data_IF_363824206440
#
_entry.id   IF_363824206440
#
_cell.length_a   1.000
_cell.length_b   1.000
_cell.length_c   1.000
_cell.angle_alpha   90.00
_cell.angle_beta   90.00
_cell.angle_gamma   90.00
#
_symmetry.space_group_name_H-M   'P 1'
#
loop_
_entity.id
_entity.type
_entity.pdbx_description
1 polymer ?
#
# COMPACT_ATOMS: atom_id res chain seq x y z
N UNK A 1 0.33 -24.87 11.41
CA UNK A 1 0.18 -23.34 11.86
C UNK A 1 1.14 -22.74 10.88
N UNK A 2 1.31 -22.85 9.90
CA UNK A 2 0.61 -21.27 8.95
C UNK A 2 1.89 -19.84 8.67
N UNK A 3 2.70 -20.19 7.84
CA UNK A 3 3.36 -19.27 7.42
C UNK A 3 3.25 -18.79 6.04
N UNK A 4 2.22 -19.27 5.45
CA UNK A 4 2.15 -18.90 3.76
C UNK A 4 1.47 -17.22 3.64
N UNK A 5 2.45 -16.48 3.52
CA UNK A 5 1.86 -14.93 2.60
C UNK A 5 3.26 -14.26 2.66
N UNK A 6 4.51 -14.65 1.77
CA UNK A 6 5.44 -14.32 1.15
C UNK A 6 4.62 -13.39 -0.14
N UNK A 7 4.64 -11.82 0.56
CA UNK A 7 4.35 -10.91 -0.25
C UNK A 7 4.97 -10.23 -0.54
N UNK A 8 6.27 -9.77 -1.34
CA UNK A 8 7.60 -9.00 -1.22
C UNK A 8 6.96 -7.53 -0.31
N UNK A 9 7.91 -6.82 0.57
CA UNK A 9 7.72 -5.72 1.34
C UNK A 9 7.61 -4.53 0.31
N UNK A 10 6.26 -4.08 -0.09
CA UNK A 10 6.45 -2.60 -0.71
C UNK A 10 7.12 -1.54 0.28
N UNK A 11 7.89 -1.02 -0.31
CA UNK A 11 8.67 0.32 0.38
C UNK A 11 7.72 1.42 0.08
N UNK A 12 7.70 1.75 1.49
CA UNK A 12 6.87 2.87 1.60
C UNK A 12 7.49 4.17 2.66
N UNK A 13 7.83 5.29 2.55
CA UNK A 13 7.64 6.40 3.30
C UNK A 13 6.47 6.47 4.55
N UNK A 14 7.05 6.25 5.62
CA UNK A 14 6.23 6.70 6.66
C UNK A 14 6.47 8.20 7.40
N UNK A 15 5.72 9.37 7.22
CA UNK A 15 5.73 10.53 7.71
C UNK A 15 5.70 10.26 9.45
N UNK A 16 4.82 9.49 9.82
CA UNK A 16 5.28 9.18 11.35
C UNK A 16 6.61 8.32 11.98
N UNK A 17 7.02 8.02 11.24
CA UNK A 17 8.44 7.18 11.31
C UNK A 17 9.84 7.88 10.56
N UNK A 18 9.31 9.17 10.16
CA UNK A 18 10.13 9.74 8.76
C UNK A 18 10.99 8.96 8.62
N UNK A 19 11.03 7.95 7.70
CA UNK A 19 11.73 6.84 7.40
C UNK A 19 11.30 5.90 6.78
N UNK A 20 11.93 5.77 5.71
CA UNK A 20 11.32 4.65 4.55
C UNK A 20 11.06 2.81 5.25
N UNK A 21 10.64 2.48 5.42
CA UNK A 21 9.71 1.21 6.05
C UNK A 21 8.95 0.31 4.56
N UNK A 22 8.98 -1.02 5.16
CA UNK A 22 7.78 -1.88 4.67
C UNK A 22 6.36 -1.79 4.69
N UNK A 23 5.77 -1.81 3.82
CA UNK A 23 3.77 -1.65 3.49
C UNK A 23 3.93 -3.37 3.90
N UNK A 24 2.95 -3.35 4.99
CA UNK A 24 1.84 -4.94 5.54
C UNK A 24 0.56 -4.97 4.64
N UNK A 25 0.84 -5.69 3.72
CA UNK A 25 -0.79 -5.86 3.05
C UNK A 25 -0.82 -5.14 2.23
N UNK A 26 0.23 -5.03 1.51
CA UNK A 26 -0.21 -3.49 -0.06
C UNK A 26 -0.65 -4.43 -0.79
N UNK A 27 -1.76 -3.90 -1.09
CA UNK A 27 -3.14 -4.60 -2.52
C UNK A 27 -3.35 -2.88 -2.98
N UNK A 28 -3.48 -3.66 -4.40
CA UNK A 28 -3.63 -2.56 -5.29
C UNK A 28 -5.67 -2.95 -5.20
N UNK A 29 -5.53 -1.59 -5.20
CA UNK A 29 -7.55 -1.54 -5.03
C UNK A 29 -7.47 -0.26 -6.71
N UNK A 30 -8.60 -1.07 -7.24
CA UNK A 30 -8.83 -0.37 -8.18
C UNK A 30 -10.03 0.45 -8.07
N UNK A 31 -10.56 1.71 -8.05
CA UNK A 31 -11.34 2.79 -7.55
C UNK A 31 -11.90 3.09 -9.55
N UNK A 32 -13.01 2.38 -9.77
CA UNK A 32 -13.69 2.98 -10.84
C UNK A 32 -14.35 4.43 -10.52
N UNK A 33 -13.59 5.39 -11.56
CA UNK A 33 -13.97 7.25 -11.61
C UNK A 33 -15.39 6.97 -12.23
N UNK A 34 -15.83 8.53 -12.53
CA UNK A 34 -16.85 8.79 -13.25
C UNK A 34 -16.03 9.32 -14.39
N UNK A 35 -14.38 8.60 -15.06
CA UNK A 35 -14.02 9.09 -16.59
C UNK A 35 -12.94 8.25 -16.51
N UNK A 36 -13.18 6.81 -15.99
CA UNK A 36 -11.97 6.16 -16.57
C UNK A 36 -11.82 5.40 -15.11
N UNK A 37 -10.86 3.74 -15.13
CA UNK A 37 -10.28 3.32 -13.62
C UNK A 37 -9.07 3.87 -13.01
N UNK A 38 -9.20 4.44 -11.86
CA UNK A 38 -7.86 4.68 -11.01
C UNK A 38 -7.50 3.89 -9.96
N UNK A 39 -6.72 3.47 -10.32
CA UNK A 39 -5.20 2.58 -9.73
C UNK A 39 -4.89 3.08 -8.54
N UNK A 40 -5.11 2.64 -6.75
CA UNK A 40 -4.16 3.05 -5.78
C UNK A 40 -3.74 1.48 -5.43
N UNK A 41 -2.50 1.86 -4.57
CA UNK A 41 -2.09 0.77 -4.20
C UNK A 41 -2.46 1.44 -2.51
N UNK A 42 -3.02 0.44 -1.84
CA UNK A 42 -3.63 0.64 -0.59
C UNK A 42 -2.77 -0.77 0.72
N UNK A 43 -1.61 0.00 1.57
CA UNK A 43 -1.37 -0.59 2.67
C UNK A 43 -0.92 -0.37 3.79
N UNK A 44 -0.36 -0.82 4.70
CA UNK A 44 -0.09 -0.23 6.17
C UNK A 44 1.65 -0.14 6.38
N UNK A 45 1.76 0.46 7.43
CA UNK A 45 3.36 0.70 7.97
C UNK A 45 2.97 -0.38 8.54
N UNK A 46 4.59 -1.03 8.86
CA UNK A 46 4.45 -2.57 10.13
C UNK A 46 5.10 -1.60 10.80
N UNK A 47 5.30 -0.65 11.71
CA UNK A 47 5.53 -0.54 12.84
C UNK A 47 4.76 0.74 13.80
N UNK A 48 4.03 1.29 12.90
CA UNK A 48 2.82 2.51 13.05
C UNK A 48 1.67 1.83 12.91
N UNK A 49 1.29 1.27 12.17
CA UNK A 49 0.13 0.50 11.52
C UNK A 49 -0.97 1.47 10.66
N UNK A 50 0.06 2.46 10.00
CA UNK A 50 -0.42 3.98 9.96
C UNK A 50 -1.13 3.40 8.38
N UNK A 51 -2.23 3.74 7.62
CA UNK A 51 -2.77 3.68 6.41
C UNK A 51 -1.76 4.42 5.13
N UNK A 52 -1.28 3.88 4.14
CA UNK A 52 -0.39 4.12 3.32
C UNK A 52 -1.19 4.16 2.05
N UNK A 53 -1.31 4.92 1.08
CA UNK A 53 -2.00 4.88 -0.04
C UNK A 53 -1.13 5.67 -1.14
N UNK A 54 -0.36 5.11 -1.91
CA UNK A 54 0.08 5.39 -3.17
C UNK A 54 -1.27 5.10 -4.51
N UNK A 55 -1.38 6.37 -4.98
CA UNK A 55 -2.05 6.43 -6.27
C UNK A 55 -1.50 6.41 -7.24
N UNK A 56 -1.39 5.38 -8.05
CA UNK A 56 -0.41 4.70 -9.81
C UNK A 56 -1.11 5.70 -10.73
N UNK A 57 -2.23 6.42 -10.59
CA UNK A 57 -2.67 6.98 -12.10
C UNK A 57 -3.50 6.31 -12.57
N UNK A 58 -4.38 7.60 -13.50
CA UNK A 58 -5.53 6.82 -13.92
C UNK A 58 -4.85 5.97 -15.21
N UNK A 59 -5.80 5.06 -16.16
CA UNK A 59 -4.67 4.07 -17.11
C UNK A 59 -5.38 5.10 -18.13
#
# INVERSE_FOLDING_TARGET
MNESTQSGPVMGYCVKCRDKRPMKGATEVSMPGKGGERRAMKGNCEKCGTGMYRILGKK
#
